data_IF_452963568786
#
_entry.id   IF_452963568786
#
_cell.length_a   1.000
_cell.length_b   1.000
_cell.length_c   1.000
_cell.angle_alpha   90.00
_cell.angle_beta   90.00
_cell.angle_gamma   90.00
#
_symmetry.space_group_name_H-M   'P 1'
#
loop_
_entity.id
_entity.type
_entity.pdbx_description
1 polymer ?
#
# COMPACT_ATOMS: atom_id res chain seq x y z
N UNK A 1 -1.75 9.59 12.73
CA UNK A 1 -2.66 9.12 11.94
C UNK A 1 -2.59 10.01 10.87
N UNK A 2 -2.37 9.56 9.41
CA UNK A 2 -1.93 10.67 8.36
C UNK A 2 -3.78 10.63 7.70
N UNK A 3 -3.95 11.85 6.52
CA UNK A 3 -5.17 12.18 5.91
C UNK A 3 -4.92 12.12 4.60
N UNK A 4 -5.58 11.79 3.75
CA UNK A 4 -5.60 11.95 2.76
C UNK A 4 -7.05 12.07 1.44
N UNK A 5 -7.30 12.84 0.74
CA UNK A 5 -8.28 12.71 -0.06
C UNK A 5 -8.02 11.87 -1.66
N UNK A 6 -8.99 10.83 -1.14
CA UNK A 6 -9.36 10.13 -3.00
C UNK A 6 -9.94 10.59 -3.62
N UNK A 7 -9.86 10.67 -5.15
CA UNK A 7 -10.74 11.01 -6.15
C UNK A 7 -12.25 9.98 -6.09
N UNK A 8 -13.11 10.20 -6.07
CA UNK A 8 -14.52 9.21 -6.02
C UNK A 8 -14.36 8.32 -7.22
N UNK A 9 -13.63 8.95 -8.32
CA UNK A 9 -13.34 8.03 -9.56
C UNK A 9 -12.39 6.94 -9.37
N UNK A 10 -11.02 7.64 -8.26
CA UNK A 10 -10.15 6.24 -7.88
C UNK A 10 -10.07 4.97 -8.45
N UNK A 11 -11.70 4.78 -7.31
CA UNK A 11 -12.45 3.35 -6.92
C UNK A 11 -11.62 2.57 -5.39
N UNK A 12 -11.22 1.38 -5.32
CA UNK A 12 -10.71 1.02 -3.81
C UNK A 12 -9.43 1.15 -4.07
N UNK A 13 -8.68 1.47 -3.37
CA UNK A 13 -7.38 1.36 -3.38
C UNK A 13 -6.80 0.11 -2.80
N UNK A 14 -6.16 -0.99 -4.23
CA UNK A 14 -5.47 -2.38 -3.87
C UNK A 14 -3.84 -2.48 -3.38
N UNK A 15 -3.39 -1.03 -3.54
CA UNK A 15 -1.67 -1.09 -3.40
C UNK A 15 -1.68 0.14 -2.80
N UNK A 16 -0.46 0.47 -2.15
CA UNK A 16 0.42 1.30 -1.48
C UNK A 16 1.94 1.27 -1.50
N UNK A 17 1.91 2.39 -2.32
CA UNK A 17 3.64 2.81 -2.40
C UNK A 17 4.35 3.12 -1.00
N UNK A 18 5.27 2.97 -0.33
CA UNK A 18 6.10 3.58 0.24
C UNK A 18 7.33 3.59 0.51
N UNK A 19 7.61 5.35 1.08
CA UNK A 19 8.99 5.63 1.24
C UNK A 19 9.31 6.01 2.38
N UNK A 20 10.13 5.17 3.16
CA UNK A 20 10.66 5.56 4.60
C UNK A 20 11.75 6.93 4.35
N UNK A 21 11.39 7.66 4.95
CA UNK A 21 12.46 8.86 4.52
C UNK A 21 13.13 9.56 6.03
N UNK A 22 13.50 8.56 7.04
CA UNK A 22 14.03 8.24 7.68
C UNK A 22 15.06 7.76 7.96
N UNK A 23 16.36 8.23 8.68
CA UNK A 23 17.75 7.57 8.48
C UNK A 23 17.79 6.33 8.85
N UNK A 24 17.28 5.38 9.18
CA UNK A 24 17.23 3.73 9.28
C UNK A 24 16.00 3.20 9.24
N UNK A 25 16.16 1.62 9.10
CA UNK A 25 15.29 1.14 8.44
C UNK A 25 13.72 0.70 9.73
N UNK A 26 12.90 0.39 9.50
CA UNK A 26 11.45 0.46 10.09
C UNK A 26 11.18 -1.01 10.08
N UNK A 27 10.03 -1.82 10.84
CA UNK A 27 9.66 -2.43 10.68
C UNK A 27 7.89 -2.16 10.32
N UNK A 28 7.67 -1.96 9.29
CA UNK A 28 5.59 -1.92 9.16
C UNK A 28 5.23 -3.12 9.22
N UNK A 29 4.08 -3.48 10.18
CA UNK A 29 3.43 -4.65 10.44
C UNK A 29 2.11 -4.48 9.38
N UNK A 30 1.36 -3.48 9.85
CA UNK A 30 0.46 -3.00 8.63
C UNK A 30 0.06 -1.53 8.27
N UNK A 31 -0.46 -1.37 7.19
CA UNK A 31 -1.54 -0.33 7.18
C UNK A 31 -3.15 -0.28 6.74
N UNK A 32 -4.13 0.48 7.54
CA UNK A 32 -5.40 0.33 7.30
C UNK A 32 -5.55 2.10 7.16
N UNK A 33 -6.55 1.26 5.95
CA UNK A 33 -7.06 2.59 5.44
C UNK A 33 -8.82 2.56 6.06
N UNK A 34 -9.08 3.36 6.81
CA UNK A 34 -10.31 3.62 7.52
C UNK A 34 -11.34 4.56 6.42
N UNK A 35 -12.48 5.08 6.62
CA UNK A 35 -13.01 5.67 6.72
C UNK A 35 -14.02 5.74 4.59
N UNK A 36 -13.26 4.51 4.21
CA UNK A 36 -13.73 4.42 2.89
C UNK A 36 -15.57 3.78 2.67
N UNK A 37 -16.33 4.62 1.75
CA UNK A 37 -17.43 3.71 1.68
C UNK A 37 -17.57 2.46 1.48
N UNK A 38 -16.63 1.86 1.03
CA UNK A 38 -16.99 0.28 0.90
C UNK A 38 -15.77 -0.38 1.95
N UNK A 39 -15.87 0.16 2.96
CA UNK A 39 -15.54 0.01 4.57
C UNK A 39 -13.44 0.07 4.73
N UNK A 40 -13.09 -0.46 5.78
CA UNK A 40 -11.85 -0.27 5.88
C UNK A 40 -11.17 -1.64 5.06
N UNK A 41 -9.86 -0.73 4.53
CA UNK A 41 -8.99 -1.61 3.66
C UNK A 41 -7.82 -1.86 4.09
N UNK A 42 -7.17 -3.16 4.53
CA UNK A 42 -5.95 -3.83 5.41
C UNK A 42 -5.11 -4.22 4.33
N UNK A 43 -3.74 -4.16 4.39
CA UNK A 43 -2.55 -4.42 4.21
C UNK A 43 -1.84 -5.18 4.73
N UNK A 44 -1.63 -6.29 5.45
CA UNK A 44 -0.68 -6.90 5.82
C UNK A 44 0.83 -6.78 5.37
N UNK A 45 2.08 -5.96 5.99
CA UNK A 45 2.79 -5.23 5.27
C UNK A 45 3.97 -6.84 5.76
N UNK A 46 4.27 -6.32 7.21
CA UNK A 46 5.41 -7.75 7.59
C UNK A 46 6.46 -7.20 7.02
N UNK A 47 6.89 -6.22 6.77
CA UNK A 47 7.94 -6.39 6.12
C UNK A 47 9.08 -5.14 6.58
N UNK A 48 10.36 -4.92 7.06
CA UNK A 48 11.24 -4.09 6.91
C UNK A 48 11.40 -3.13 5.50
N UNK A 49 11.19 -1.73 6.21
CA UNK A 49 11.32 -0.50 4.77
C UNK A 49 12.42 0.17 5.14
N UNK A 50 13.77 0.10 4.09
CA UNK A 50 14.79 0.56 4.28
C UNK A 50 15.04 1.74 3.61
N UNK A 51 15.56 2.52 4.79
CA UNK A 51 15.78 4.41 4.42
C UNK A 51 15.94 4.68 2.75
N UNK A 52 15.21 5.83 2.73
CA UNK A 52 15.13 6.01 1.44
C UNK A 52 16.88 6.34 0.87
N UNK A 53 17.90 6.39 1.33
CA UNK A 53 19.04 6.36 1.55
C UNK A 53 19.50 5.38 0.98
N UNK A 54 19.35 4.26 1.44
CA UNK A 54 19.91 3.00 1.07
C UNK A 54 19.55 2.15 0.24
N UNK A 55 17.76 2.77 -0.10
CA UNK A 55 16.96 1.81 -1.20
C UNK A 55 16.43 2.81 -1.54
N UNK A 56 16.58 3.33 -3.11
CA UNK A 56 16.05 4.96 -3.92
C UNK A 56 14.67 4.15 -4.61
N UNK A 57 14.46 2.59 -4.39
CA UNK A 57 13.08 2.49 -5.08
C UNK A 57 11.97 2.62 -3.69
N UNK A 58 10.54 2.81 -4.47
CA UNK A 58 9.62 2.53 -2.99
C UNK A 58 9.37 1.12 -3.38
N UNK A 59 8.69 0.94 -1.78
CA UNK A 59 8.13 -0.25 -1.25
C UNK A 59 6.75 -0.43 -1.84
N UNK A 60 5.94 -1.51 -1.93
CA UNK A 60 4.55 -1.62 -2.52
C UNK A 60 3.94 -2.76 -2.08
N UNK A 61 3.10 -2.58 -1.29
CA UNK A 61 2.36 -3.64 -0.22
C UNK A 61 0.88 -3.44 -1.12
N UNK A 62 0.32 -4.78 -1.35
CA UNK A 62 -0.61 -4.80 -1.88
C UNK A 62 -2.02 -5.00 -0.57
N UNK A 63 -3.40 -4.72 -0.92
CA UNK A 63 -4.12 -5.48 0.21
C UNK A 63 -4.48 -6.62 0.36
N UNK A 64 -5.11 -7.09 1.51
CA UNK A 64 -5.12 -8.61 2.02
C UNK A 64 -6.24 -9.26 0.80
N UNK A 65 -7.08 -9.00 0.00
CA UNK A 65 -7.69 -9.16 -0.62
C UNK A 65 -6.77 -10.06 -1.72
N UNK A 66 -7.76 -11.52 -2.33
CA UNK A 66 -6.75 -12.31 -2.71
C UNK A 66 -7.41 -12.43 -4.07
N UNK A 67 -6.88 -12.54 -5.30
CA UNK A 67 -6.92 -12.66 -6.38
C UNK A 67 -6.28 -13.60 -7.07
N UNK A 68 -7.36 -14.35 -8.53
CA UNK A 68 -6.65 -14.99 -8.96
C UNK A 68 -6.10 -14.63 -10.13
N UNK A 69 -4.71 -14.69 -10.99
CA UNK A 69 -4.19 -14.21 -12.04
C UNK A 69 -4.83 -13.22 -13.16
N UNK A 70 -5.90 -14.18 -13.41
CA UNK A 70 -7.07 -13.64 -14.10
C UNK A 70 -7.75 -12.51 -14.05
N UNK A 71 -7.93 -12.79 -12.32
CA UNK A 71 -9.10 -11.99 -11.75
C UNK A 71 -8.25 -10.48 -11.40
N UNK A 72 -6.97 -10.35 -11.17
CA UNK A 72 -6.22 -9.48 -10.44
C UNK A 72 -6.81 -7.75 -11.35
N UNK A 73 -7.27 -6.87 -10.70
CA UNK A 73 -7.43 -6.24 -11.10
C UNK A 73 -6.70 -4.99 -12.09
N UNK A 74 -7.24 -4.76 -13.26
CA UNK A 74 -5.83 -3.77 -14.37
C UNK A 74 -5.23 -3.36 -13.37
N UNK A 75 -5.39 -2.46 -12.44
CA UNK A 75 -4.90 -1.11 -11.79
C UNK A 75 -3.46 -1.55 -11.35
N UNK A 76 -3.26 -2.64 -10.88
CA UNK A 76 -2.53 -3.84 -10.05
C UNK A 76 -1.82 -4.79 -10.95
N UNK A 77 -1.63 -4.91 -12.33
CA UNK A 77 -1.33 -5.50 -13.32
C UNK A 77 0.26 -4.31 -13.77
N UNK A 78 1.36 -5.08 -13.44
CA UNK A 78 2.74 -4.36 -14.16
C UNK A 78 2.77 -4.46 -15.56
N UNK A 79 2.82 -3.06 -15.90
CA UNK A 79 2.82 -2.20 -17.13
C UNK A 79 4.15 -2.52 -17.90
#
# INVERSE_FOLDING_TARGET
>A
MAKFFIDSNFGIPGAIAVTNKHQKEFFLESIVIERLACGPVHFSCNSWVQSKKDHLGKRVFFSNKPYLPSETPAGLLKN
#
